data_IF_185744963924
#
_entry.id   IF_185744963924
#
_cell.length_a   1.000
_cell.length_b   1.000
_cell.length_c   1.000
_cell.angle_alpha   90.00
_cell.angle_beta   90.00
_cell.angle_gamma   90.00
#
_symmetry.space_group_name_H-M   'P 1'
#
loop_
_entity.id
_entity.type
_entity.pdbx_description
1 polymer ?
#
# COMPACT_ATOMS: atom_id res chain seq x y z
N UNK A 1 -5.68 9.34 14.86
CA UNK A 1 -6.36 9.25 13.75
C UNK A 1 -6.39 10.39 13.20
N UNK A 2 -5.93 10.45 11.93
CA UNK A 2 -5.52 11.37 10.95
C UNK A 2 -7.30 12.44 10.34
N UNK A 3 -7.63 11.57 9.48
CA UNK A 3 -8.57 11.72 8.36
C UNK A 3 -9.99 11.23 8.44
N UNK A 4 -9.76 10.25 9.31
CA UNK A 4 -11.27 9.78 9.75
C UNK A 4 -11.70 8.47 8.82
N UNK A 5 -10.69 8.46 7.13
CA UNK A 5 -11.19 8.13 6.40
C UNK A 5 -10.38 6.26 6.17
N UNK A 6 -10.68 5.83 5.67
CA UNK A 6 -9.56 4.48 5.35
C UNK A 6 -8.85 4.21 4.20
N UNK A 7 -7.63 4.29 4.24
CA UNK A 7 -6.88 4.52 3.62
C UNK A 7 -6.59 3.83 1.82
N UNK A 8 -6.68 2.39 2.33
CA UNK A 8 -7.21 1.25 1.20
C UNK A 8 -8.32 0.61 1.31
N UNK A 9 -8.98 1.11 -0.27
CA UNK A 9 -10.60 0.87 -0.20
C UNK A 9 -10.50 -0.05 -1.60
N UNK A 10 -10.36 -1.35 -1.16
CA UNK A 10 -10.54 -2.28 -1.94
C UNK A 10 -12.26 -2.32 -2.82
N UNK A 11 -12.29 -2.02 -4.28
CA UNK A 11 -12.89 -2.98 -4.99
C UNK A 11 -13.47 -4.10 -5.87
N UNK A 12 -14.61 -4.38 -5.93
CA UNK A 12 -14.62 -5.47 -6.94
C UNK A 12 -15.52 -5.11 -8.23
N UNK A 13 -15.45 -5.70 -9.25
CA UNK A 13 -16.28 -5.50 -10.27
C UNK A 13 -17.32 -6.66 -9.91
N UNK A 14 -18.71 -5.93 -11.30
CA UNK A 14 -19.19 -7.18 -10.59
C UNK A 14 -19.46 -8.20 -11.79
N UNK A 15 -18.55 -8.09 -12.47
CA UNK A 15 -18.02 -9.37 -13.29
C UNK A 15 -17.39 -10.48 -12.90
N UNK A 16 -16.84 -10.43 -11.58
CA UNK A 16 -15.92 -10.98 -10.79
C UNK A 16 -13.99 -11.18 -11.11
N UNK A 17 -14.21 -10.51 -12.66
CA UNK A 17 -12.87 -10.55 -13.06
C UNK A 17 -11.83 -10.14 -12.24
N UNK A 18 -12.23 -8.65 -11.21
CA UNK A 18 -11.31 -7.39 -10.26
C UNK A 18 -12.25 -8.50 -8.69
N UNK A 19 -11.25 -8.78 -8.20
CA UNK A 19 -11.77 -9.21 -6.86
C UNK A 19 -11.30 -8.32 -6.03
N UNK A 20 -11.93 -8.37 -4.45
CA UNK A 20 -11.26 -6.97 -3.41
C UNK A 20 -10.23 -7.36 -3.33
N UNK A 21 -9.35 -8.60 -3.31
CA UNK A 21 -8.13 -9.18 -2.83
C UNK A 21 -7.14 -8.67 -3.76
N UNK A 22 -7.58 -8.52 -5.08
CA UNK A 22 -6.71 -8.23 -6.23
C UNK A 22 -6.83 -6.93 -6.37
N UNK A 23 -7.46 -5.99 -6.33
CA UNK A 23 -7.57 -4.77 -5.75
C UNK A 23 -6.94 -4.13 -4.39
N UNK A 24 -6.62 -4.64 -3.59
CA UNK A 24 -6.08 -4.70 -2.15
C UNK A 24 -5.08 -4.79 -2.42
N UNK A 25 -3.82 -6.16 -3.04
CA UNK A 25 -2.55 -6.13 -3.38
C UNK A 25 -1.69 -5.29 -4.31
N UNK A 26 -3.59 -4.95 -5.62
CA UNK A 26 -2.94 -3.06 -6.33
C UNK A 26 -2.24 -2.21 -5.84
N UNK A 27 -3.61 -1.82 -5.14
CA UNK A 27 -3.15 -0.36 -3.85
C UNK A 27 -2.04 -0.39 -3.25
N UNK A 28 -1.84 -1.74 -2.79
CA UNK A 28 -0.84 -1.66 -1.56
C UNK A 28 0.68 -1.38 -2.40
N UNK A 29 0.64 -1.88 -3.36
CA UNK A 29 1.96 -1.96 -4.15
C UNK A 29 2.00 -0.67 -4.94
N UNK A 30 0.77 0.07 -5.63
CA UNK A 30 0.74 1.45 -5.98
C UNK A 30 1.59 2.29 -5.60
N UNK A 31 0.59 2.54 -4.10
CA UNK A 31 0.41 3.44 -3.12
C UNK A 31 2.34 3.44 -2.56
N UNK A 32 2.70 2.29 -2.54
CA UNK A 32 4.84 2.61 -2.24
C UNK A 32 5.02 2.31 -3.02
N UNK A 33 5.02 2.82 -4.22
CA UNK A 33 5.92 2.55 -5.63
C UNK A 33 7.39 1.29 -5.51
N UNK A 34 6.15 0.21 -4.77
CA UNK A 34 6.96 -1.06 -4.44
C UNK A 34 6.89 -2.44 -5.95
N UNK A 35 7.79 -2.95 -5.99
CA UNK A 35 7.48 -4.63 -6.24
C UNK A 35 6.88 -5.47 -5.10
N UNK A 36 6.45 -6.23 -5.50
CA UNK A 36 6.28 -7.67 -4.10
C UNK A 36 7.19 -8.46 -4.36
N UNK A 37 8.12 -8.44 -3.34
CA UNK A 37 8.95 -9.16 -2.99
C UNK A 37 9.17 -10.55 -3.08
N UNK A 38 10.03 -11.18 -3.79
CA UNK A 38 9.93 -12.54 -4.32
C UNK A 38 10.19 -13.42 -3.12
N UNK A 39 10.91 -13.26 -2.01
CA UNK A 39 10.73 -13.89 -0.81
C UNK A 39 9.34 -14.12 0.09
N UNK A 40 9.20 -13.26 -0.15
CA UNK A 40 7.55 -13.11 0.70
C UNK A 40 6.59 -13.37 -0.49
N UNK A 41 6.45 -13.64 -1.69
CA UNK A 41 5.77 -14.31 -2.78
C UNK A 41 5.84 -16.07 -2.57
N UNK A 42 6.99 -16.29 -2.37
CA UNK A 42 7.46 -17.44 -2.34
C UNK A 42 7.08 -18.41 -1.28
N UNK A 43 6.92 -17.31 0.20
CA UNK A 43 6.45 -17.97 1.53
C UNK A 43 4.58 -18.06 1.77
N UNK A 44 4.10 -17.32 0.63
CA UNK A 44 2.73 -16.89 0.78
C UNK A 44 2.06 -18.22 0.14
N UNK A 45 1.08 -18.87 1.55
CA UNK A 45 0.34 -20.42 0.77
C UNK A 45 -0.65 -20.31 -0.71
N UNK A 46 -1.18 -18.99 -0.76
CA UNK A 46 -2.59 -18.26 -2.06
C UNK A 46 -1.29 -17.80 -2.54
N UNK A 47 -0.35 -17.09 -2.72
CA UNK A 47 0.58 -16.49 -4.14
C UNK A 47 -0.05 -16.83 -5.28
N UNK A 48 -0.17 -18.27 -5.46
CA UNK A 48 -0.56 -18.94 -6.50
C UNK A 48 -1.98 -18.18 -7.56
N UNK A 49 -2.99 -18.31 -6.24
CA UNK A 49 -4.35 -17.30 -6.45
C UNK A 49 -4.23 -16.04 -6.94
N UNK A 50 -3.08 -15.40 -6.94
CA UNK A 50 -2.80 -13.94 -7.30
C UNK A 50 -2.00 -13.31 -7.91
N UNK A 51 -1.01 -14.05 -8.29
CA UNK A 51 0.09 -13.74 -8.69
C UNK A 51 0.53 -14.76 -9.92
N UNK A 52 0.87 -14.23 -10.96
CA UNK A 52 1.75 -15.32 -12.51
C UNK A 52 3.22 -15.60 -11.72
N UNK A 53 3.82 -16.30 -12.35
CA UNK A 53 5.28 -16.85 -12.06
C UNK A 53 6.11 -15.86 -12.41
N UNK A 54 6.47 -14.86 -12.65
CA UNK A 54 6.83 -13.60 -12.75
C UNK A 54 6.81 -12.74 -11.86
N UNK A 55 5.46 -12.90 -10.56
CA UNK A 55 5.48 -12.54 -9.34
C UNK A 55 4.50 -10.87 -10.00
N UNK A 56 4.07 -11.01 -10.75
CA UNK A 56 3.12 -9.91 -11.21
C UNK A 56 1.48 -10.42 -10.86
N UNK A 57 1.08 -9.41 -10.38
CA UNK A 57 -0.36 -9.55 -10.18
C UNK A 57 -1.15 -9.75 -11.00
N UNK A 58 -2.56 -10.95 -11.01
CA UNK A 58 -3.56 -11.10 -12.09
C UNK A 58 -4.74 -10.35 -12.24
N UNK A 59 -5.16 -10.02 -13.09
CA UNK A 59 -6.30 -9.68 -13.16
C UNK A 59 -6.71 -8.29 -12.82
N UNK A 60 -5.21 -7.30 -12.86
CA UNK A 60 -5.48 -5.67 -12.74
C UNK A 60 -6.11 -5.31 -13.21
N UNK A 61 -7.21 -4.37 -12.56
CA UNK A 61 -7.46 -3.41 -13.88
C UNK A 61 -7.11 -2.06 -14.03
N UNK A 62 -6.68 -1.79 -15.17
CA UNK A 62 -5.97 -0.52 -15.67
C UNK A 62 -6.32 0.59 -15.35
N UNK A 63 -6.97 0.82 -14.04
CA UNK A 63 -7.33 1.88 -13.77
C UNK A 63 -6.21 3.07 -12.31
N UNK A 64 -5.82 4.21 -13.41
CA UNK A 64 -5.03 4.89 -12.74
C UNK A 64 -4.09 4.29 -11.42
N UNK A 65 -2.72 4.53 -12.11
CA UNK A 65 -1.77 4.60 -10.54
C UNK A 65 -1.74 5.77 -9.98
N UNK A 66 -2.54 5.42 -8.60
CA UNK A 66 -2.26 6.47 -7.69
C UNK A 66 -1.47 6.21 -6.60
N UNK A 67 0.15 7.05 -6.41
CA UNK A 67 0.46 7.02 -5.06
C UNK A 67 0.36 7.69 -4.13
N UNK A 68 0.87 7.07 -2.66
CA UNK A 68 0.24 7.54 -1.52
C UNK A 68 0.11 9.18 -1.50
N UNK A 69 1.04 9.71 -1.86
CA UNK A 69 0.92 10.95 -2.40
C UNK A 69 -0.38 11.77 -2.80
N UNK A 70 -0.78 11.21 -3.62
CA UNK A 70 -2.21 11.44 -4.29
C UNK A 70 -3.34 10.69 -3.87
N UNK A 71 -3.40 9.70 -2.52
CA UNK A 71 -4.24 9.34 -1.26
C UNK A 71 -4.03 10.59 -0.44
N UNK A 72 -3.15 10.62 -0.07
CA UNK A 72 -3.02 11.67 1.19
C UNK A 72 -3.93 13.09 0.64
N UNK A 73 -3.53 13.33 -0.41
CA UNK A 73 -4.38 14.64 -0.91
C UNK A 73 -5.93 14.43 -0.89
N UNK A 74 -6.20 13.27 -1.70
CA UNK A 74 -8.03 12.55 -1.68
C UNK A 74 -8.75 12.75 -0.29
N UNK A 75 -7.71 11.98 0.53
CA UNK A 75 -7.89 11.84 2.26
C UNK A 75 -7.86 13.39 2.93
N UNK A 76 -7.62 14.31 1.90
CA UNK A 76 -7.56 15.76 2.53
C UNK A 76 -6.70 16.06 4.12
N UNK A 77 -5.48 15.35 3.98
CA UNK A 77 -4.64 15.90 4.59
C UNK A 77 -3.70 17.01 4.33
N UNK A 78 -3.76 17.79 5.59
CA UNK A 78 -3.23 18.98 5.51
C UNK A 78 -1.77 19.27 4.18
N UNK A 79 -1.58 19.86 3.59
CA UNK A 79 -0.32 20.41 2.29
C UNK A 79 0.80 19.81 3.44
N UNK A 80 1.62 20.85 4.75
CA UNK A 80 2.39 20.90 5.47
C UNK A 80 2.63 19.70 5.99
N UNK A 81 1.28 18.73 6.28
CA UNK A 81 1.85 17.34 6.62
C UNK A 81 2.11 16.48 6.12
N UNK A 82 1.86 16.46 4.45
CA UNK A 82 1.64 15.42 3.74
C UNK A 82 3.26 15.11 3.38
N UNK A 83 4.30 15.94 3.35
CA UNK A 83 5.67 15.04 2.86
C UNK A 83 5.91 14.41 4.60
N UNK A 84 6.00 14.80 5.37
CA UNK A 84 6.40 13.97 7.10
C UNK A 84 5.23 13.01 7.13
N UNK A 85 4.11 13.08 7.02
CA UNK A 85 3.34 11.68 6.87
C UNK A 85 3.39 10.59 5.96
N UNK A 86 3.57 11.20 4.88
CA UNK A 86 3.75 10.01 3.46
C UNK A 86 4.85 9.33 3.95
N UNK A 87 6.19 9.96 4.31
CA UNK A 87 7.49 9.36 4.62
C UNK A 87 7.03 8.70 6.08
N UNK A 88 6.97 9.00 6.85
CA UNK A 88 6.18 8.07 8.48
C UNK A 88 5.18 6.89 7.46
N UNK A 89 4.47 6.98 6.89
CA UNK A 89 3.96 6.15 6.64
C UNK A 89 4.98 5.08 5.67
N UNK A 90 5.20 5.57 4.59
CA UNK A 90 6.42 4.73 4.07
C UNK A 90 6.97 3.63 4.50
N UNK A 91 7.62 4.10 6.12
CA UNK A 91 8.25 3.38 6.79
C UNK A 91 7.34 2.62 7.68
N UNK A 92 6.41 2.52 8.09
CA UNK A 92 5.50 1.59 8.20
C UNK A 92 5.19 0.59 7.07
N UNK A 93 4.86 0.88 6.11
CA UNK A 93 3.65 0.01 5.66
C UNK A 93 4.76 -1.26 4.11
N UNK A 94 6.18 -0.50 3.85
CA UNK A 94 6.71 -1.55 3.42
C UNK A 94 6.03 -2.99 3.39
N UNK A 95 6.32 -3.00 1.63
CA UNK A 95 5.78 -4.67 1.39
C UNK A 95 6.54 -6.00 2.13
N UNK A 96 7.62 -5.54 1.86
CA UNK A 96 8.53 -6.66 2.80
C UNK A 96 8.59 -6.21 4.25
N UNK A 97 8.44 -7.54 5.14
CA UNK A 97 7.92 -7.24 6.77
C UNK A 97 9.19 -6.85 7.46
N UNK A 98 10.34 -7.42 6.92
CA UNK A 98 11.54 -7.33 7.35
C UNK A 98 12.07 -6.00 7.23
N UNK A 99 12.00 -4.96 6.38
CA UNK A 99 12.17 -3.74 6.47
C UNK A 99 11.23 -2.52 7.18
N UNK A 100 9.99 -3.15 7.45
CA UNK A 100 9.26 -2.23 7.95
C UNK A 100 10.15 -1.65 9.36
N UNK A 101 9.70 -0.32 9.66
CA UNK A 101 10.38 0.25 10.80
C UNK A 101 9.33 -0.07 12.05
N UNK A 102 10.14 -0.50 13.27
CA UNK A 102 9.80 -0.94 14.26
C UNK A 102 9.25 -0.28 15.22
N UNK A 103 7.79 -0.04 15.74
CA UNK A 103 7.27 1.09 16.57
C UNK A 103 8.52 1.97 17.29
N UNK A 104 9.15 1.41 18.04
CA UNK A 104 10.65 1.93 18.62
C UNK A 104 10.99 2.77 17.91
N UNK A 105 11.67 2.59 16.57
CA UNK A 105 12.24 3.70 15.38
C UNK A 105 11.54 5.04 15.26
N UNK A 106 10.04 4.47 15.08
CA UNK A 106 8.95 5.59 14.43
C UNK A 106 8.75 6.41 15.46
N UNK A 107 8.91 5.86 16.74
CA UNK A 107 9.08 7.59 18.00
C UNK A 107 9.87 8.16 17.85
N UNK A 108 10.40 7.77 16.96
CA UNK A 108 12.02 9.46 17.18
C UNK A 108 11.58 10.19 15.72
N UNK A 109 10.48 9.65 14.75
CA UNK A 109 10.22 10.40 13.68
C UNK A 109 9.96 11.85 13.51
N UNK A 110 9.76 12.68 13.17
CA UNK A 110 10.13 14.32 13.16
C UNK A 110 8.66 14.63 13.21
N UNK A 111 7.88 13.58 12.68
CA UNK A 111 6.16 13.72 12.43
C UNK A 111 5.46 14.18 13.46
N UNK A 112 5.91 13.06 14.44
CA UNK A 112 5.73 12.28 15.85
C UNK A 112 5.87 14.02 16.57
N UNK A 113 6.62 15.19 16.61
CA UNK A 113 7.03 15.88 17.62
C UNK A 113 6.73 17.81 16.75
N UNK A 114 6.04 17.46 15.46
CA UNK A 114 5.79 18.67 15.18
C UNK A 114 4.26 19.09 15.81
#
# INVERSE_FOLDING_TARGET
MITGKILFRPRADKQGVLTKDVDMLSQMAEYLDEGWPPDLLAKGERTHEYFDQQGRLKNVSGDVELRLHDILDLLRVKPDDRPHLEHFLKLMLHLQPAERATASQLLNHPWLSL
#
